data_IF_411814484683
#
_entry.id   IF_411814484683
#
_cell.length_a   1.000
_cell.length_b   1.000
_cell.length_c   1.000
_cell.angle_alpha   90.00
_cell.angle_beta   90.00
_cell.angle_gamma   90.00
#
_symmetry.space_group_name_H-M   'P 1'
#
loop_
_entity.id
_entity.type
_entity.pdbx_description
1 polymer ?
#
# COMPACT_ATOMS: atom_id res chain seq x y z
N UNK A 1 10.30 -1.31 19.14
CA UNK A 1 10.54 0.16 18.27
C UNK A 1 11.07 -0.40 17.02
N UNK A 2 10.02 0.17 16.03
CA UNK A 2 10.32 0.07 14.30
C UNK A 2 10.93 1.05 14.05
N UNK A 3 12.57 0.49 12.75
CA UNK A 3 13.72 0.89 12.42
C UNK A 3 12.69 2.04 10.97
N UNK A 4 11.25 1.59 10.67
CA UNK A 4 11.17 1.95 9.54
C UNK A 4 10.21 2.92 9.56
N UNK A 5 9.92 3.64 9.08
CA UNK A 5 8.51 4.83 8.87
C UNK A 5 7.59 4.68 7.63
N UNK A 6 6.18 5.06 7.75
CA UNK A 6 5.38 5.16 6.81
C UNK A 6 4.70 6.43 6.85
N UNK A 7 4.59 6.93 5.51
CA UNK A 7 3.49 8.37 5.41
C UNK A 7 2.65 7.92 4.31
N UNK A 8 1.58 9.09 4.25
CA UNK A 8 0.39 8.17 2.75
C UNK A 8 0.35 9.93 2.36
N UNK A 9 0.01 9.70 0.93
CA UNK A 9 -0.15 11.06 0.22
C UNK A 9 -1.77 11.27 1.22
N UNK A 10 -2.67 12.44 0.48
CA UNK A 10 -3.52 12.74 1.31
C UNK A 10 -4.71 12.40 0.60
N UNK A 11 -4.34 11.88 -0.91
CA UNK A 11 -5.66 10.93 -1.87
C UNK A 11 -5.52 9.82 -1.05
N UNK A 12 -4.76 9.28 -0.37
CA UNK A 12 -4.58 7.37 0.39
C UNK A 12 -5.43 8.12 1.53
N UNK A 13 -4.77 9.10 2.61
CA UNK A 13 -5.80 8.89 3.10
C UNK A 13 -7.15 9.33 3.26
N UNK A 14 -7.59 9.83 2.42
CA UNK A 14 -9.30 9.95 2.01
C UNK A 14 -9.46 8.64 1.86
N UNK A 15 -8.90 8.04 0.93
CA UNK A 15 -9.53 6.72 0.27
C UNK A 15 -9.70 5.55 1.50
N UNK A 16 -9.08 6.05 2.42
CA UNK A 16 -8.67 5.23 4.08
C UNK A 16 -10.25 5.56 5.00
N UNK A 17 -10.10 7.08 5.16
CA UNK A 17 -11.37 7.59 5.48
C UNK A 17 -12.86 7.07 5.11
N UNK A 18 -12.74 6.69 3.67
CA UNK A 18 -14.00 6.19 3.44
C UNK A 18 -14.22 5.41 3.52
N UNK A 19 -13.43 4.49 3.92
CA UNK A 19 -13.86 2.83 3.95
C UNK A 19 -14.78 2.74 5.05
N UNK A 20 -16.16 2.31 4.74
CA UNK A 20 -16.96 2.18 5.97
C UNK A 20 -17.18 1.16 6.62
N UNK A 21 -15.89 -0.16 6.72
CA UNK A 21 -16.02 -1.25 7.71
C UNK A 21 -14.64 -0.78 8.40
N UNK A 22 -15.03 -0.79 9.68
CA UNK A 22 -14.19 -0.54 11.05
C UNK A 22 -13.17 -1.51 10.88
N UNK A 23 -13.57 -2.59 10.96
CA UNK A 23 -12.56 -3.75 10.47
C UNK A 23 -11.46 -3.78 10.20
N UNK A 24 -11.65 -3.16 8.79
CA UNK A 24 -10.97 -3.14 7.88
C UNK A 24 -9.91 -1.67 8.39
N UNK A 25 -10.76 -0.69 8.37
CA UNK A 25 -9.39 0.07 8.87
C UNK A 25 -8.55 -0.18 10.03
N UNK A 26 -9.24 -1.23 11.21
CA UNK A 26 -8.20 -1.67 12.14
C UNK A 26 -7.14 -2.23 11.34
N UNK A 27 -7.47 -3.41 10.68
CA UNK A 27 -6.63 -3.83 9.70
C UNK A 27 -5.29 -3.29 8.78
N UNK A 28 -5.99 -2.18 8.60
CA UNK A 28 -4.94 -1.12 7.49
C UNK A 28 -3.95 -1.14 9.08
N UNK A 29 -4.05 -0.42 9.93
CA UNK A 29 -3.67 0.07 11.33
C UNK A 29 -2.24 -0.82 11.42
N UNK A 30 -3.28 -1.86 11.78
CA UNK A 30 -2.04 -3.29 12.15
C UNK A 30 -1.36 -3.68 11.02
N UNK A 31 -1.15 -3.41 9.34
CA UNK A 31 -0.44 -4.10 8.49
C UNK A 31 0.30 -2.57 8.65
N UNK A 32 0.02 -1.91 8.79
CA UNK A 32 1.08 -0.43 8.96
C UNK A 32 2.04 -0.84 10.06
N UNK A 33 1.70 -0.81 11.10
CA UNK A 33 2.58 -0.83 12.31
C UNK A 33 3.26 -2.29 12.42
N UNK A 34 2.98 -3.40 11.34
CA UNK A 34 3.83 -4.28 11.27
C UNK A 34 5.11 -3.87 9.82
N UNK A 35 4.80 -2.70 9.15
CA UNK A 35 5.08 -2.26 8.30
C UNK A 35 6.76 -1.97 8.51
N UNK A 36 5.90 -0.87 9.63
CA UNK A 36 6.94 -0.58 10.58
C UNK A 36 8.25 -0.77 11.68
N UNK A 37 7.78 -2.09 12.35
CA UNK A 37 8.62 -3.33 12.79
C UNK A 37 9.40 -3.75 11.76
N UNK A 38 8.83 -4.51 10.34
CA UNK A 38 9.62 -5.58 9.78
C UNK A 38 10.32 -4.90 8.68
N UNK A 39 9.76 -4.16 8.05
CA UNK A 39 10.11 -3.39 7.08
C UNK A 39 10.09 -4.21 5.91
N UNK A 40 11.27 -4.56 5.27
CA UNK A 40 11.82 -5.06 4.37
C UNK A 40 11.80 -6.57 4.47
N UNK A 41 11.32 -7.45 5.97
CA UNK A 41 11.27 -8.82 6.10
C UNK A 41 9.81 -8.85 6.04
N UNK A 42 9.09 -8.12 5.82
CA UNK A 42 7.53 -8.21 6.26
C UNK A 42 6.99 -9.48 5.20
N UNK A 43 6.84 -10.51 5.98
CA UNK A 43 6.25 -11.58 5.10
C UNK A 43 5.23 -11.06 3.97
N UNK A 44 5.21 -12.05 2.80
CA UNK A 44 4.60 -11.46 1.81
C UNK A 44 2.91 -11.95 1.42
N UNK A 45 2.72 -12.56 2.42
CA UNK A 45 1.08 -12.45 3.20
C UNK A 45 0.37 -11.19 3.52
N UNK A 46 1.54 -10.02 3.73
CA UNK A 46 0.67 -8.82 4.10
C UNK A 46 1.65 -7.85 3.27
N UNK A 47 2.22 -7.89 2.53
CA UNK A 47 3.30 -6.99 1.80
C UNK A 47 3.94 -7.78 0.25
N UNK A 48 3.93 -7.51 -0.79
CA UNK A 48 4.61 -7.80 -1.74
C UNK A 48 4.86 -6.60 -2.99
N UNK A 49 5.85 -7.76 -2.94
CA UNK A 49 6.63 -6.59 -4.71
C UNK A 49 6.23 -6.39 -5.71
N UNK A 50 5.87 -5.71 -6.37
CA UNK A 50 4.60 -5.45 -7.91
C UNK A 50 5.71 -6.13 -8.99
N UNK A 51 5.66 -6.86 -9.55
CA UNK A 51 6.39 -7.18 -10.62
C UNK A 51 6.46 -6.76 -11.88
N UNK A 52 7.24 -6.42 -12.56
CA UNK A 52 7.31 -5.58 -13.60
C UNK A 52 7.56 -4.01 -13.78
N UNK A 53 7.78 -3.61 -12.01
CA UNK A 53 8.09 -2.15 -11.42
C UNK A 53 9.28 -2.26 -10.35
N UNK A 54 9.76 -1.23 -10.86
CA UNK A 54 10.86 -0.98 -9.82
C UNK A 54 11.06 -0.35 -8.60
N UNK A 55 10.70 -0.43 -7.70
CA UNK A 55 10.80 -0.33 -5.69
C UNK A 55 9.13 -0.37 -5.82
N UNK A 56 8.34 -0.93 -6.21
CA UNK A 56 7.00 -0.56 -6.28
C UNK A 56 6.55 -1.63 -5.34
N UNK A 57 5.52 -1.57 -4.10
CA UNK A 57 5.19 -2.95 -3.22
C UNK A 57 3.54 -2.67 -2.90
N UNK A 58 3.31 -3.46 -2.75
CA UNK A 58 1.67 -3.22 -1.96
C UNK A 58 1.76 -4.27 -1.03
N UNK A 59 1.06 -3.14 0.21
CA UNK A 59 0.59 -4.14 1.19
C UNK A 59 -1.17 -4.46 1.05
N UNK A 60 -1.44 -5.53 1.67
CA UNK A 60 -2.61 -6.01 1.38
C UNK A 60 -3.55 -6.17 2.43
N UNK A 61 -4.06 -5.42 3.06
CA UNK A 61 -5.14 -5.76 4.16
C UNK A 61 -6.40 -5.95 4.02
N UNK A 62 -6.83 -7.06 4.43
CA UNK A 62 -8.01 -7.59 4.17
C UNK A 62 -8.68 -7.53 5.57
N UNK A 63 -10.27 -7.76 5.27
CA UNK A 63 -11.35 -8.10 6.46
C UNK A 63 -12.73 -8.66 5.87
N UNK A 64 -13.15 -9.83 6.40
CA UNK A 64 -13.53 -11.12 5.60
C UNK A 64 -13.09 -11.52 4.53
N UNK A 65 -14.29 -11.16 3.36
CA UNK A 65 -13.70 -11.17 1.74
C UNK A 65 -13.59 -10.16 1.14
N UNK A 66 -13.36 -9.04 1.95
CA UNK A 66 -12.87 -7.29 1.44
C UNK A 66 -11.46 -6.89 1.75
N UNK A 67 -10.66 -7.24 0.18
CA UNK A 67 -8.74 -7.05 0.44
C UNK A 67 -8.99 -5.37 -0.31
N UNK A 68 -7.89 -4.41 0.67
CA UNK A 68 -7.74 -3.57 0.42
C UNK A 68 -6.39 -3.42 -0.37
N UNK A 69 -5.75 -2.69 -1.47
CA UNK A 69 -4.58 -2.63 -1.21
C UNK A 69 -3.92 -1.67 -1.67
N UNK A 70 -2.83 -1.51 -1.12
CA UNK A 70 -2.18 0.31 -0.82
C UNK A 70 -0.82 -0.05 -1.18
N UNK A 71 -0.57 0.66 -2.09
CA UNK A 71 0.64 0.51 -2.84
C UNK A 71 1.68 1.66 -2.75
N UNK A 72 2.61 1.65 -2.59
CA UNK A 72 4.02 2.51 -1.42
C UNK A 72 5.40 1.80 -2.29
N UNK A 73 5.95 3.12 -2.30
CA UNK A 73 7.83 2.81 -2.88
C UNK A 73 8.36 3.36 -1.44
N UNK A 74 9.74 2.28 -1.34
CA UNK A 74 10.83 2.73 -0.41
C UNK A 74 11.21 4.10 -0.77
N UNK A 75 11.36 4.87 0.04
CA UNK A 75 12.61 6.05 0.20
C UNK A 75 13.38 5.72 1.23
N UNK A 76 14.98 5.35 1.19
CA UNK A 76 15.56 4.86 1.98
C UNK A 76 14.33 3.73 3.11
N UNK A 77 14.22 4.44 4.72
CA UNK A 77 13.53 3.14 5.55
C UNK A 77 12.16 3.60 5.46
N UNK A 78 11.47 4.44 4.79
CA UNK A 78 10.55 5.27 4.72
C UNK A 78 9.90 4.29 3.60
N UNK A 79 8.35 3.98 3.79
CA UNK A 79 7.76 3.51 2.97
C UNK A 79 6.46 4.71 2.56
N UNK A 80 6.84 5.31 1.09
CA UNK A 80 5.33 6.13 1.01
C UNK A 80 4.49 5.86 0.26
N UNK A 81 3.19 5.47 0.72
CA UNK A 81 1.71 5.19 0.28
C UNK A 81 1.32 6.30 -0.24
N UNK A 82 1.30 6.04 -2.27
CA UNK A 82 0.88 6.59 -3.11
C UNK A 82 -0.48 6.31 -3.69
N UNK A 83 -1.14 4.86 -3.51
CA UNK A 83 -2.56 4.58 -4.44
C UNK A 83 -2.77 3.71 -3.39
N UNK A 84 -3.95 3.73 -3.59
CA UNK A 84 -4.92 2.56 -2.74
C UNK A 84 -6.05 2.46 -3.27
N UNK A 85 -6.71 1.06 -3.54
CA UNK A 85 -7.81 0.60 -4.04
C UNK A 85 -8.43 -0.78 -3.43
N UNK A 86 -9.55 -1.11 -3.78
CA UNK A 86 -10.18 -2.28 -3.07
C UNK A 86 -9.92 -3.21 -4.64
N UNK A 87 -9.48 -3.87 -4.18
CA UNK A 87 -9.04 -5.76 -4.85
C UNK A 87 -10.43 -6.54 -5.51
N UNK A 88 -10.65 -6.51 -6.80
CA UNK A 88 -11.90 -6.84 -7.21
C UNK A 88 -11.85 -8.24 -8.06
N UNK A 89 -10.64 -8.93 -7.97
CA UNK A 89 -10.50 -10.17 -8.58
C UNK A 89 -10.50 -9.73 -10.13
N UNK A 90 -10.09 -8.65 -10.76
CA UNK A 90 -10.03 -8.83 -12.09
C UNK A 90 -8.28 -8.11 -12.17
N UNK A 91 -7.91 -9.26 -13.00
CA UNK A 91 -6.44 -8.70 -13.03
C UNK A 91 -6.28 -7.41 -14.20
N UNK A 92 -6.76 -7.24 -15.31
CA UNK A 92 -6.96 -6.08 -16.04
C UNK A 92 -7.04 -4.37 -15.01
N UNK A 93 -7.67 -5.02 -14.15
CA UNK A 93 -7.69 -4.10 -12.99
C UNK A 93 -6.72 -3.17 -11.97
N UNK A 94 -6.83 -4.25 -11.38
CA UNK A 94 -5.31 -4.13 -11.26
C UNK A 94 -4.09 -3.69 -11.60
N UNK A 95 -3.81 -4.43 -13.13
CA UNK A 95 -2.56 -4.05 -13.79
C UNK A 95 -2.55 -2.21 -14.08
N UNK A 96 -3.90 -1.96 -14.67
CA UNK A 96 -4.29 -0.56 -14.73
C UNK A 96 -4.02 0.24 -13.40
N UNK A 97 -4.10 -0.47 -11.86
CA UNK A 97 -4.15 0.16 -10.63
C UNK A 97 -2.22 0.23 -10.54
N UNK A 98 -1.62 -0.69 -10.84
CA UNK A 98 -0.41 -0.04 -10.46
C UNK A 98 0.45 0.52 -11.54
N UNK A 99 -0.01 0.09 -13.01
CA UNK A 99 0.41 1.59 -13.79
C UNK A 99 -0.10 3.08 -13.26
N UNK A 100 -0.98 3.06 -12.35
CA UNK A 100 -1.44 4.60 -12.34
C UNK A 100 -0.56 4.49 -11.19
N UNK A 101 -0.15 3.36 -10.53
CA UNK A 101 0.85 3.68 -9.05
C UNK A 101 2.00 4.56 -9.49
N UNK A 102 2.55 3.68 -10.47
CA UNK A 102 4.12 3.99 -11.00
C UNK A 102 3.99 5.09 -11.90
N UNK A 103 3.00 6.00 -12.41
CA UNK A 103 2.55 7.30 -13.15
C UNK A 103 3.06 8.38 -11.84
N UNK A 104 2.65 7.66 -10.32
CA UNK A 104 1.97 9.23 -9.64
C UNK A 104 3.71 9.18 -8.98
N UNK A 105 4.34 7.41 -8.92
CA UNK A 105 5.68 7.55 -7.91
C UNK A 105 6.53 8.24 -8.72
N UNK A 106 6.44 8.07 -10.34
CA UNK A 106 7.74 9.20 -11.15
C UNK A 106 7.37 10.61 -11.09
N UNK A 107 6.31 10.47 -10.57
CA UNK A 107 5.85 12.34 -11.06
C UNK A 107 6.26 12.78 -9.56
N UNK A 108 5.96 12.01 -8.25
CA UNK A 108 6.22 12.33 -7.24
C UNK A 108 8.15 12.37 -6.79
N UNK A 109 9.20 11.26 -7.35
CA UNK A 109 10.12 11.60 -7.43
C UNK A 109 10.85 12.68 -8.38
N UNK A 110 9.76 13.47 -9.20
CA UNK A 110 10.77 14.41 -9.94
C UNK A 110 10.42 15.58 -9.26
N UNK A 111 9.52 15.83 -8.48
CA UNK A 111 9.47 17.11 -7.56
C UNK A 111 10.69 17.34 -6.21
#
# INVERSE_FOLDING_TARGET
MGQFTHIETVEVLEAIEKIQEEGLRKKIKIYQGLLDERGFNLPSQYMDKIEGYKNLFELRPHFHNIEFRMIFYWKGKEARFIHAFYERGNKKTNQREYKTADNIKKATERS
#
